data_IF_282766759366
#
_entry.id   IF_282766759366
#
_cell.length_a   1.000
_cell.length_b   1.000
_cell.length_c   1.000
_cell.angle_alpha   90.00
_cell.angle_beta   90.00
_cell.angle_gamma   90.00
#
_symmetry.space_group_name_H-M   'P 1'
#
loop_
_entity.id
_entity.type
_entity.pdbx_description
1 polymer ?
#
# COMPACT_ATOMS: atom_id res chain seq x y z
N UNK A 1 -34.83 -21.79 -21.46
CA UNK A 1 -35.31 -20.34 -21.53
C UNK A 1 -34.45 -19.40 -21.12
N UNK A 2 -34.43 -18.62 -21.93
CA UNK A 2 -32.73 -17.93 -21.70
C UNK A 2 -33.62 -16.56 -21.29
N UNK A 3 -33.41 -16.09 -19.84
CA UNK A 3 -33.79 -15.04 -19.47
C UNK A 3 -33.58 -13.59 -20.46
N UNK A 4 -34.63 -12.86 -20.01
CA UNK A 4 -34.70 -11.98 -21.11
C UNK A 4 -34.28 -10.59 -20.08
N UNK A 5 -32.82 -9.95 -20.25
CA UNK A 5 -32.79 -8.72 -19.68
C UNK A 5 -33.97 -7.95 -19.41
N UNK A 6 -34.25 -6.62 -18.06
CA UNK A 6 -34.86 -5.55 -18.41
C UNK A 6 -34.52 -4.86 -19.32
N UNK A 7 -35.11 -3.74 -20.04
CA UNK A 7 -34.28 -2.85 -20.72
C UNK A 7 -34.86 -1.60 -19.50
N UNK A 8 -34.25 -0.51 -20.01
CA UNK A 8 -34.35 1.14 -18.61
C UNK A 8 -35.72 0.94 -18.97
N UNK A 9 -36.39 1.17 -20.15
CA UNK A 9 -37.85 1.40 -19.76
C UNK A 9 -38.32 0.30 -19.06
N UNK A 10 -38.31 -1.04 -19.27
CA UNK A 10 -38.89 -2.01 -18.38
C UNK A 10 -38.85 -1.80 -16.48
N UNK A 11 -37.24 -1.30 -16.81
CA UNK A 11 -36.70 -0.87 -15.43
C UNK A 11 -37.55 0.61 -14.31
N UNK A 12 -38.43 1.15 -15.49
CA UNK A 12 -38.38 2.77 -14.88
C UNK A 12 -39.90 2.41 -14.47
N UNK A 13 -40.17 1.54 -15.59
CA UNK A 13 -41.68 1.20 -15.12
C UNK A 13 -42.28 0.32 -13.85
N UNK A 14 -41.46 -0.27 -13.62
CA UNK A 14 -41.28 -0.81 -12.33
C UNK A 14 -40.70 -0.15 -10.79
N UNK A 15 -39.77 0.95 -11.43
CA UNK A 15 -39.08 1.39 -10.25
C UNK A 15 -39.66 2.96 -10.38
N UNK A 16 -39.95 3.59 -11.05
CA UNK A 16 -39.84 5.14 -11.34
C UNK A 16 -40.50 5.87 -9.73
N UNK A 17 -41.46 5.12 -9.05
CA UNK A 17 -42.47 5.54 -8.29
C UNK A 17 -41.87 5.65 -6.71
N UNK A 18 -40.00 4.78 -6.83
CA UNK A 18 -39.64 4.97 -5.62
C UNK A 18 -38.60 6.13 -5.67
N UNK A 19 -38.05 6.14 -6.33
CA UNK A 19 -36.53 7.38 -6.57
C UNK A 19 -36.56 8.13 -7.46
N UNK A 20 -37.30 9.37 -6.67
CA UNK A 20 -37.35 10.73 -7.05
C UNK A 20 -35.48 11.13 -6.83
N UNK A 21 -34.45 10.09 -7.92
CA UNK A 21 -33.36 10.89 -7.14
C UNK A 21 -32.52 11.30 -5.81
N UNK A 22 -33.26 11.21 -5.01
CA UNK A 22 -32.76 10.85 -3.57
C UNK A 22 -32.57 9.59 -2.77
N UNK A 23 -31.38 9.30 -2.97
CA UNK A 23 -30.44 8.69 -2.20
C UNK A 23 -29.70 8.42 -1.21
N UNK A 24 -30.19 10.09 -0.43
CA UNK A 24 -29.34 10.19 0.91
C UNK A 24 -29.11 8.88 1.66
N UNK A 25 -30.43 7.95 1.72
CA UNK A 25 -30.82 6.96 2.46
C UNK A 25 -29.38 5.93 2.19
N UNK A 26 -28.56 6.26 0.88
CA UNK A 26 -27.12 5.47 1.05
C UNK A 26 -26.21 6.05 1.43
N UNK A 27 -25.77 5.34 2.73
CA UNK A 27 -24.72 5.43 2.91
C UNK A 27 -23.71 4.35 2.61
N UNK A 28 -22.35 4.56 1.62
CA UNK A 28 -21.75 4.18 1.17
C UNK A 28 -20.44 3.68 2.31
N UNK A 29 -20.10 2.34 2.47
CA UNK A 29 -18.86 2.25 3.61
C UNK A 29 -17.75 1.82 2.41
N UNK A 30 -16.73 2.40 3.20
CA UNK A 30 -15.24 2.54 3.08
C UNK A 30 -14.91 1.11 2.90
N UNK A 31 -14.14 0.73 1.91
CA UNK A 31 -13.70 -0.75 2.12
C UNK A 31 -12.01 -1.05 2.64
N UNK A 32 -11.39 0.61 2.42
CA UNK A 32 -10.04 0.64 3.19
C UNK A 32 -10.46 0.99 4.54
N UNK A 33 -10.43 0.32 5.19
CA UNK A 33 -10.00 0.74 7.54
C UNK A 33 -9.07 1.51 7.60
N UNK A 34 -7.98 1.80 6.85
CA UNK A 34 -6.89 2.63 7.31
C UNK A 34 -7.30 3.86 7.89
N UNK A 35 -6.97 4.35 8.75
CA UNK A 35 -6.93 5.60 9.56
C UNK A 35 -6.20 6.02 10.16
N UNK A 36 -5.40 7.01 9.22
CA UNK A 36 -3.81 7.70 9.96
C UNK A 36 -3.60 8.03 11.47
N UNK A 37 -4.83 8.26 12.27
CA UNK A 37 -5.16 9.32 13.29
C UNK A 37 -5.20 7.60 14.04
N UNK A 38 -5.78 6.63 13.97
CA UNK A 38 -6.00 5.42 14.46
C UNK A 38 -4.99 4.59 14.99
N UNK A 39 -3.79 4.62 13.31
CA UNK A 39 -2.63 4.16 13.57
C UNK A 39 -2.21 4.58 14.23
N UNK A 40 -1.88 5.55 14.76
CA UNK A 40 -0.39 6.77 14.97
C UNK A 40 -1.21 6.35 16.44
N UNK A 41 -2.32 6.24 17.36
CA UNK A 41 -2.92 5.67 18.79
C UNK A 41 -2.29 4.46 19.00
N UNK A 42 -2.11 3.71 17.90
CA UNK A 42 -1.63 2.31 18.29
C UNK A 42 -0.27 2.79 18.23
N UNK A 43 0.64 3.05 17.49
CA UNK A 43 2.15 3.38 17.20
C UNK A 43 2.78 3.81 18.75
N UNK A 44 2.02 4.24 19.51
CA UNK A 44 2.27 5.42 20.78
C UNK A 44 2.72 3.99 21.68
N UNK A 45 1.40 3.05 21.59
CA UNK A 45 2.08 1.89 22.39
C UNK A 45 3.12 0.94 22.51
N UNK A 46 4.02 1.21 21.48
CA UNK A 46 5.36 0.61 21.05
C UNK A 46 6.25 1.62 21.36
N UNK A 47 7.73 1.01 21.22
CA UNK A 47 8.68 1.76 20.82
C UNK A 47 9.32 2.00 19.30
N UNK A 48 8.88 3.26 19.13
CA UNK A 48 8.95 3.85 17.93
C UNK A 48 10.20 3.79 17.55
N UNK A 49 11.50 3.67 17.89
CA UNK A 49 12.34 3.68 17.62
C UNK A 49 12.80 2.40 16.36
N UNK A 50 12.18 1.20 17.46
CA UNK A 50 12.00 0.08 16.96
C UNK A 50 10.99 0.11 15.89
N UNK A 51 10.08 0.89 15.90
CA UNK A 51 8.63 0.77 14.95
C UNK A 51 9.72 1.27 13.39
N UNK A 52 10.23 2.24 13.89
CA UNK A 52 11.06 2.92 12.62
C UNK A 52 12.28 2.18 12.06
N UNK A 53 13.15 1.61 12.68
CA UNK A 53 14.34 0.60 12.49
C UNK A 53 13.20 -0.39 11.40
N UNK A 54 12.24 -1.32 11.89
CA UNK A 54 11.56 -2.16 11.01
C UNK A 54 11.09 -1.94 9.70
N UNK A 55 10.37 -0.81 9.92
CA UNK A 55 9.89 0.08 8.99
C UNK A 55 10.29 -0.13 7.88
N UNK A 56 12.19 0.83 8.14
CA UNK A 56 12.59 0.38 6.90
C UNK A 56 13.69 -0.66 6.45
N UNK A 57 13.95 -1.33 7.44
CA UNK A 57 14.69 -2.73 7.28
C UNK A 57 13.17 -3.57 6.14
N UNK A 58 11.96 -3.38 6.31
CA UNK A 58 11.13 -4.15 5.55
C UNK A 58 11.00 -3.09 4.68
N UNK A 59 11.00 -1.78 4.20
CA UNK A 59 10.74 -1.30 3.01
C UNK A 59 12.06 -1.54 1.91
N UNK A 60 13.58 -1.76 2.81
CA UNK A 60 14.39 -1.75 1.62
C UNK A 60 15.20 -3.06 1.82
N UNK A 61 15.16 -3.67 2.34
CA UNK A 61 15.76 -5.48 2.75
C UNK A 61 14.47 -6.23 2.01
N UNK A 62 13.13 -6.44 2.66
CA UNK A 62 11.88 -6.94 2.05
C UNK A 62 12.22 -8.10 3.10
N UNK A 63 10.82 -8.76 2.94
CA UNK A 63 10.57 -10.28 3.86
C UNK A 63 11.29 -11.13 2.90
N UNK A 64 11.59 -11.97 3.10
CA UNK A 64 12.12 -13.15 2.68
C UNK A 64 11.40 -14.48 3.02
N UNK A 65 11.51 -15.39 2.04
CA UNK A 65 10.96 -16.85 2.33
C UNK A 65 10.69 -17.44 3.94
N UNK A 66 9.81 -16.67 4.51
CA UNK A 66 9.32 -17.35 5.93
C UNK A 66 10.16 -16.22 7.04
N UNK A 67 11.22 -15.76 6.70
CA UNK A 67 11.48 -14.92 7.99
C UNK A 67 11.41 -13.67 7.61
N UNK A 68 10.96 -12.69 8.85
CA UNK A 68 10.96 -11.02 9.07
C UNK A 68 12.65 -10.34 8.79
N UNK A 69 13.73 -11.14 9.53
CA UNK A 69 14.87 -10.93 9.87
C UNK A 69 15.15 -10.83 11.13
N UNK A 70 16.00 -9.73 11.57
CA UNK A 70 17.00 -8.39 12.42
C UNK A 70 16.68 -7.59 12.08
N UNK A 71 16.88 -6.09 12.87
CA UNK A 71 17.28 -5.06 12.75
C UNK A 71 18.16 -4.77 14.17
N UNK A 72 18.98 -4.13 13.72
CA UNK A 72 19.73 -3.31 14.69
C UNK A 72 19.19 -1.83 15.20
N UNK A 73 18.93 -1.92 16.11
CA UNK A 73 18.18 -0.59 16.51
C UNK A 73 19.20 -0.43 17.97
N UNK A 74 19.57 0.84 17.95
CA UNK A 74 20.88 1.29 19.17
C UNK A 74 21.99 0.36 19.47
N UNK A 75 22.26 -0.70 18.80
CA UNK A 75 23.46 -1.08 19.33
C UNK A 75 22.84 -3.07 19.76
N UNK A 76 20.90 -2.96 19.70
CA UNK A 76 20.67 -4.20 20.12
C UNK A 76 20.01 -5.09 18.76
N UNK A 77 20.10 -6.25 19.00
CA UNK A 77 19.59 -7.18 17.54
C UNK A 77 18.54 -7.67 17.65
N UNK A 78 17.07 -7.15 17.09
CA UNK A 78 15.57 -7.25 17.49
C UNK A 78 15.43 -7.86 16.12
N UNK A 79 14.66 -9.65 16.97
CA UNK A 79 14.45 -10.45 15.69
C UNK A 79 12.34 -9.32 15.30
N UNK A 80 12.24 -9.30 14.12
CA UNK A 80 11.11 -8.77 13.91
C UNK A 80 9.72 -9.48 14.09
N UNK A 81 10.19 -10.72 13.74
CA UNK A 81 8.89 -11.82 13.76
C UNK A 81 8.60 -11.81 15.34
N UNK A 82 9.63 -11.96 16.33
CA UNK A 82 9.41 -11.56 18.20
C UNK A 82 8.98 -10.78 18.36
N UNK A 83 9.14 -9.78 18.22
CA UNK A 83 8.90 -8.07 18.48
C UNK A 83 7.32 -8.49 17.97
N UNK A 84 7.25 -8.71 17.10
CA UNK A 84 5.38 -8.75 16.59
C UNK A 84 4.59 -9.36 16.91
N UNK A 85 5.05 -10.70 17.57
CA UNK A 85 4.55 -11.69 18.69
C UNK A 85 4.24 -11.15 20.02
N UNK A 86 5.42 -10.46 20.78
CA UNK A 86 5.68 -9.75 21.79
C UNK A 86 4.26 -8.60 21.68
N UNK A 87 4.17 -7.79 21.01
CA UNK A 87 3.34 -6.71 20.81
C UNK A 87 2.09 -6.58 20.13
N UNK A 88 1.81 -7.50 19.57
CA UNK A 88 0.71 -7.71 18.96
C UNK A 88 0.27 -7.31 17.51
N UNK A 89 1.38 -7.23 16.75
CA UNK A 89 1.04 -6.65 15.43
C UNK A 89 0.97 -7.95 14.73
N UNK A 90 -0.19 -7.71 13.96
CA UNK A 90 -0.90 -8.48 12.95
C UNK A 90 -0.12 -8.75 11.64
N UNK A 91 0.84 -9.65 11.69
CA UNK A 91 1.33 -9.87 10.61
C UNK A 91 1.44 -11.33 9.51
N UNK A 92 0.51 -12.10 10.22
CA UNK A 92 0.02 -13.82 9.78
C UNK A 92 -1.21 -13.34 9.32
N UNK A 93 -2.15 -12.42 9.22
CA UNK A 93 -3.35 -12.12 8.64
C UNK A 93 -3.64 -13.39 7.46
N UNK A 94 -4.33 -13.99 7.25
CA UNK A 94 -4.85 -14.56 5.78
C UNK A 94 -5.64 -13.56 5.18
N UNK A 95 -5.10 -13.72 3.75
CA UNK A 95 -6.67 -13.05 3.02
C UNK A 95 -8.02 -12.87 3.52
N UNK A 96 -8.46 -11.36 3.60
CA UNK A 96 -9.97 -11.35 4.15
C UNK A 96 -10.35 -11.28 5.53
N UNK A 97 -8.73 -11.50 6.38
CA UNK A 97 -9.13 -10.87 7.62
C UNK A 97 -9.91 -9.59 7.79
N UNK A 98 -10.65 -9.06 8.34
CA UNK A 98 -11.05 -7.81 8.96
C UNK A 98 -9.72 -7.35 9.74
N UNK A 99 -9.56 -6.24 9.27
CA UNK A 99 -8.54 -5.21 10.18
C UNK A 99 -9.23 -3.75 10.80
N UNK A 100 -9.24 -4.01 11.73
CA UNK A 100 -10.31 -2.59 12.65
C UNK A 100 -9.22 -1.74 12.02
N UNK A 101 -8.84 0.01 12.56
CA UNK A 101 -8.70 1.30 11.61
C UNK A 101 -7.50 1.36 12.75
N UNK A 102 -7.27 0.70 13.86
CA UNK A 102 -5.72 1.40 14.23
C UNK A 102 -4.92 -0.07 14.79
N UNK A 103 -5.60 -1.51 13.72
CA UNK A 103 -4.69 -2.53 13.31
C UNK A 103 -3.31 -2.59 12.95
N UNK A 104 -2.52 -2.47 13.81
CA UNK A 104 -1.14 -2.96 13.29
C UNK A 104 -0.45 -4.00 12.20
N UNK A 105 -0.21 -3.49 11.13
CA UNK A 105 0.44 -4.86 10.50
C UNK A 105 1.77 -4.07 9.59
N UNK A 106 2.78 -5.20 9.22
CA UNK A 106 3.83 -4.54 8.35
C UNK A 106 3.40 -3.33 7.20
N UNK A 107 2.95 -3.85 6.85
CA UNK A 107 2.38 -2.92 5.34
C UNK A 107 1.60 -1.83 6.35
N UNK A 108 0.88 -1.25 7.44
CA UNK A 108 0.44 -0.03 8.20
C UNK A 108 1.64 0.34 8.76
N UNK A 109 2.62 -0.27 9.09
CA UNK A 109 3.48 0.44 9.49
C UNK A 109 4.67 1.68 9.07
N UNK A 110 5.27 0.36 7.37
CA UNK A 110 5.45 0.86 6.55
C UNK A 110 4.66 2.43 6.16
N UNK A 111 3.61 2.37 5.65
CA UNK A 111 2.69 3.35 4.87
C UNK A 111 2.66 4.26 6.30
N UNK A 112 2.61 4.19 7.15
CA UNK A 112 2.57 5.29 8.45
C UNK A 112 4.30 5.83 8.28
N UNK A 113 5.16 5.05 8.33
CA UNK A 113 6.35 5.70 8.13
C UNK A 113 7.24 6.28 6.86
N UNK A 114 6.08 6.29 6.14
CA UNK A 114 6.91 6.33 4.05
C UNK A 114 7.50 7.54 4.19
N UNK A 115 7.38 8.36 4.80
CA UNK A 115 8.19 9.37 4.77
C UNK A 115 9.23 10.00 5.34
N UNK A 116 9.33 8.87 6.18
CA UNK A 116 10.80 8.36 6.99
C UNK A 116 11.56 7.93 6.56
N UNK A 117 10.92 6.42 5.25
CA UNK A 117 11.85 5.64 4.64
C UNK A 117 12.10 6.66 3.60
N UNK A 118 11.33 7.15 2.98
CA UNK A 118 11.79 8.41 1.69
C UNK A 118 12.97 9.19 2.45
N UNK A 119 12.96 9.51 3.43
CA UNK A 119 14.13 10.96 3.91
C UNK A 119 15.56 10.08 4.05
N UNK A 120 15.09 8.40 4.78
CA UNK A 120 16.26 7.47 4.92
C UNK A 120 16.91 7.11 3.40
N UNK A 121 15.98 6.94 2.42
CA UNK A 121 16.64 6.60 1.38
C UNK A 121 17.03 7.71 0.27
N UNK A 122 16.45 8.74 0.36
CA UNK A 122 17.40 10.21 0.36
C UNK A 122 18.87 10.77 0.35
N UNK A 123 18.60 10.45 1.56
CA UNK A 123 20.04 10.82 2.43
C UNK A 123 20.92 9.60 2.54
N UNK A 124 20.92 8.46 2.06
CA UNK A 124 21.43 6.99 1.72
C UNK A 124 21.44 6.64 0.61
N UNK A 125 21.94 7.48 -0.27
CA UNK A 125 21.45 7.22 -1.77
C UNK A 125 22.24 5.68 -2.13
N UNK A 126 23.48 5.30 -1.85
CA UNK A 126 24.38 3.98 -1.90
C UNK A 126 22.96 2.87 -1.83
N UNK A 127 21.97 3.19 -0.53
CA UNK A 127 21.02 2.17 -0.56
C UNK A 127 19.75 2.08 -1.10
N UNK A 128 19.59 1.30 -1.62
CA UNK A 128 18.24 0.98 -2.53
C UNK A 128 17.49 -0.15 -1.94
N UNK A 129 16.39 -0.22 -2.40
CA UNK A 129 15.36 -1.30 -1.93
C UNK A 129 15.53 -2.58 -2.47
N UNK A 130 15.02 -3.99 -2.01
CA UNK A 130 15.05 -4.52 -2.99
C UNK A 130 14.54 -4.73 -4.14
N UNK A 131 12.89 -3.54 -3.96
CA UNK A 131 12.35 -3.78 -5.05
C UNK A 131 12.93 -3.08 -6.60
N UNK A 132 13.48 -2.11 -5.89
CA UNK A 132 14.19 -1.13 -6.82
C UNK A 132 15.86 -2.30 -7.68
N UNK A 133 16.39 -2.90 -6.77
CA UNK A 133 17.76 -3.54 -7.18
C UNK A 133 16.94 -5.17 -8.16
N UNK A 134 16.16 -5.73 -7.51
CA UNK A 134 15.49 -6.75 -8.27
C UNK A 134 14.53 -6.83 -9.62
N UNK A 135 13.70 -6.03 -9.34
CA UNK A 135 12.13 -5.31 -10.35
C UNK A 135 12.47 -4.27 -11.06
N UNK A 136 13.12 -3.16 -10.98
CA UNK A 136 13.25 -2.04 -11.67
C UNK A 136 13.48 -2.54 -13.11
N UNK A 137 13.07 -2.15 -13.78
CA UNK A 137 13.39 -2.38 -15.52
C UNK A 137 14.33 -1.32 -16.14
N UNK A 138 14.57 -0.12 -15.42
CA UNK A 138 15.26 1.34 -15.64
C UNK A 138 15.95 1.52 -14.76
N UNK A 139 17.84 1.52 -14.74
CA UNK A 139 18.29 1.83 -13.05
C UNK A 139 18.66 2.93 -13.31
N UNK A 140 17.90 3.85 -13.16
CA UNK A 140 17.78 5.54 -12.71
C UNK A 140 17.88 5.66 -11.64
N UNK A 141 19.65 6.10 -11.12
CA UNK A 141 19.70 6.31 -9.77
C UNK A 141 18.91 7.53 -9.34
N UNK A 142 18.96 8.63 -9.46
CA UNK A 142 18.05 9.75 -9.68
C UNK A 142 16.40 9.13 -8.77
N UNK A 143 16.38 8.14 -9.20
CA UNK A 143 14.77 7.85 -9.40
C UNK A 143 14.41 7.02 -8.16
N UNK A 144 16.05 6.29 -7.39
CA UNK A 144 15.70 4.66 -7.13
C UNK A 144 15.22 5.42 -5.93
N UNK A 145 14.47 6.45 -5.04
CA UNK A 145 14.52 6.55 -3.70
C UNK A 145 12.73 6.47 -3.82
N UNK A 146 12.15 6.95 -4.78
CA UNK A 146 10.85 6.52 -5.19
C UNK A 146 10.67 5.03 -4.81
N UNK A 147 11.53 4.12 -5.09
CA UNK A 147 10.93 2.31 -5.72
C UNK A 147 11.33 1.68 -3.92
N UNK A 148 10.14 1.78 -3.26
CA UNK A 148 9.79 0.73 -2.12
C UNK A 148 8.58 0.95 -2.19
N UNK A 149 7.98 -0.04 -1.00
CA UNK A 149 6.26 -0.20 -0.66
C UNK A 149 5.89 0.94 0.37
N UNK A 150 5.19 1.83 -0.12
CA UNK A 150 4.42 2.63 0.51
C UNK A 150 5.14 3.91 0.14
N UNK A 151 5.38 4.37 -0.92
CA UNK A 151 5.20 5.72 -1.91
C UNK A 151 4.45 5.80 -2.60
N UNK A 152 3.76 4.95 -2.86
CA UNK A 152 2.18 5.01 -3.99
C UNK A 152 1.24 5.70 -2.85
N UNK A 153 1.47 6.47 -1.74
CA UNK A 153 0.50 7.00 -0.71
C UNK A 153 1.43 8.45 -0.48
N UNK A 154 2.96 8.93 -0.64
CA UNK A 154 3.21 9.97 -1.55
C UNK A 154 3.32 10.62 -2.07
N UNK A 155 2.37 10.47 -4.05
CA UNK A 155 2.43 10.62 -4.61
C UNK A 155 1.33 11.86 -4.74
N UNK A 156 1.55 13.39 -6.03
CA UNK A 156 0.62 13.85 -6.47
C UNK A 156 0.74 14.30 -7.95
N UNK A 157 -0.53 13.85 -8.53
CA UNK A 157 -0.64 14.57 -10.24
C UNK A 157 0.45 15.39 -10.19
N UNK A 158 0.62 15.47 -11.79
CA UNK A 158 1.61 16.66 -12.02
C UNK A 158 3.07 17.01 -11.22
N UNK A 159 3.46 16.31 -9.96
CA UNK A 159 4.57 16.61 -9.59
C UNK A 159 5.38 15.27 -9.05
N UNK A 160 4.81 14.12 -9.21
CA UNK A 160 5.49 12.83 -9.31
C UNK A 160 5.63 12.00 -10.13
N UNK A 161 5.41 12.56 -11.62
CA UNK A 161 4.38 10.92 -12.52
C UNK A 161 5.54 10.40 -12.87
N UNK A 162 6.97 10.78 -13.42
CA UNK A 162 8.02 10.06 -13.93
C UNK A 162 8.38 8.91 -12.44
N UNK A 163 8.38 9.55 -11.08
CA UNK A 163 8.17 8.08 -9.83
C UNK A 163 7.43 7.54 -10.80
N UNK A 164 5.63 7.76 -10.44
CA UNK A 164 4.92 6.82 -10.57
C UNK A 164 5.14 6.03 -11.68
N UNK A 165 5.79 6.32 -12.87
CA UNK A 165 5.80 5.82 -14.38
C UNK A 165 6.47 4.68 -14.23
N UNK A 166 7.31 4.95 -13.65
CA UNK A 166 8.75 3.86 -12.98
C UNK A 166 8.11 2.77 -12.09
N UNK A 167 7.53 3.51 -10.73
CA UNK A 167 6.83 2.60 -9.76
C UNK A 167 5.97 1.03 -10.21
N UNK A 168 5.32 2.18 -10.88
CA UNK A 168 4.26 0.89 -12.48
C UNK A 168 4.90 -0.17 -13.22
N UNK A 169 5.93 0.47 -13.38
CA UNK A 169 6.39 -0.01 -14.70
C UNK A 169 7.30 -1.20 -13.40
N UNK A 170 7.99 -0.71 -12.31
CA UNK A 170 8.23 -2.03 -11.21
C UNK A 170 7.67 -3.11 -10.81
N UNK A 171 6.44 -2.65 -10.51
CA UNK A 171 5.14 -3.64 -10.25
C UNK A 171 4.75 -4.24 -11.04
N UNK A 172 5.16 -3.85 -12.12
CA UNK A 172 4.23 -5.19 -13.70
C UNK A 172 5.24 -6.08 -13.45
N UNK A 173 6.66 -5.60 -13.80
CA UNK A 173 7.82 -6.88 -13.67
C UNK A 173 7.53 -7.39 -12.49
N UNK A 174 7.26 -6.90 -11.28
CA UNK A 174 7.52 -7.86 -10.11
C UNK A 174 6.27 -8.75 -10.73
N UNK A 175 4.89 -8.43 -10.89
CA UNK A 175 3.84 -9.65 -11.11
C UNK A 175 4.19 -10.44 -12.31
N UNK A 176 4.88 -10.41 -13.11
CA UNK A 176 5.34 -11.25 -14.35
C UNK A 176 6.55 -12.24 -13.67
N UNK A 177 7.50 -11.83 -13.05
CA UNK A 177 8.30 -12.55 -11.92
C UNK A 177 7.85 -13.45 -11.13
N UNK A 178 6.50 -12.89 -10.05
CA UNK A 178 5.94 -13.85 -9.68
C UNK A 178 4.27 -14.20 -9.07
N UNK A 179 4.15 -14.37 -10.63
CA UNK A 179 2.35 -14.94 -11.08
C UNK A 179 1.94 -14.22 -10.23
N UNK A 180 1.71 -12.67 -10.15
CA UNK A 180 0.38 -12.29 -8.93
C UNK A 180 0.07 -10.76 -9.58
N UNK A 181 -0.65 -9.98 -8.67
CA UNK A 181 -1.37 -9.13 -9.41
C UNK A 181 -1.41 -8.40 -8.73
N UNK A 182 -0.33 -7.56 -7.97
CA UNK A 182 -0.02 -6.60 -7.08
C UNK A 182 -0.36 -5.02 -7.64
N UNK A 183 0.12 -5.10 -8.81
CA UNK A 183 -0.15 -3.89 -9.99
C UNK A 183 -1.56 -3.46 -9.80
N UNK A 184 -2.49 -4.43 -9.58
CA UNK A 184 -4.00 -3.16 -9.31
C UNK A 184 -4.41 -3.22 -8.14
N UNK A 185 -3.63 -3.47 -6.71
CA UNK A 185 -3.39 -2.90 -5.97
C UNK A 185 -2.72 -1.34 -5.84
N UNK A 186 -2.02 -1.20 -6.11
CA UNK A 186 -0.67 0.15 -6.60
C UNK A 186 -1.76 1.10 -7.21
N UNK A 187 -2.24 0.65 -8.28
CA UNK A 187 -3.09 1.49 -9.24
C UNK A 187 -4.44 2.09 -8.56
N UNK A 188 -5.11 1.49 -7.48
CA UNK A 188 -5.75 1.73 -6.08
C UNK A 188 -5.26 2.91 -5.24
N UNK A 189 -4.48 2.40 -5.01
CA UNK A 189 -3.64 3.75 -4.18
C UNK A 189 -3.09 4.65 -5.05
N UNK A 190 -2.81 4.35 -5.80
CA UNK A 190 -2.53 5.89 -6.89
C UNK A 190 -3.88 6.80 -6.76
N UNK A 191 -5.09 5.83 -7.54
CA UNK A 191 -6.46 6.63 -7.96
C UNK A 191 -6.61 7.36 -6.86
N UNK A 192 -6.53 6.53 -5.52
CA UNK A 192 -7.20 7.38 -4.31
C UNK A 192 -5.80 8.76 -3.91
N UNK A 193 -4.65 8.73 -4.43
CA UNK A 193 -4.67 9.94 -4.57
C UNK A 193 -4.46 11.14 -5.72
N UNK A 194 -5.59 10.51 -6.26
CA UNK A 194 -6.18 11.79 -7.84
C UNK A 194 -5.27 10.85 -9.40
N UNK A 195 -4.92 9.74 -9.42
CA UNK A 195 -4.90 9.86 -10.81
C UNK A 195 -5.28 9.22 -11.19
N UNK A 196 -5.69 9.61 -12.64
CA UNK A 196 -6.61 9.01 -13.79
C UNK A 196 -6.49 7.77 -13.98
N UNK A 197 -7.56 7.00 -13.72
CA UNK A 197 -7.38 6.00 -14.95
C UNK A 197 -7.05 5.60 -16.50
N UNK A 198 -6.89 6.55 -17.03
CA UNK A 198 -6.80 6.92 -18.12
C UNK A 198 -5.03 7.14 -18.43
N UNK A 199 -4.49 7.65 -16.88
CA UNK A 199 -3.17 7.81 -16.84
C UNK A 199 -2.66 6.78 -16.51
N UNK A 200 -3.07 5.56 -15.97
CA UNK A 200 -2.45 4.55 -15.19
C UNK A 200 -2.81 3.45 -16.31
N UNK A 201 -3.92 3.59 -17.47
CA UNK A 201 -3.94 2.78 -18.30
C UNK A 201 -2.66 3.30 -19.41
N UNK A 202 -2.07 3.95 -19.97
CA UNK A 202 -1.39 4.20 -20.74
C UNK A 202 -0.05 3.72 -20.02
N UNK A 203 0.54 3.34 -19.09
CA UNK A 203 1.90 2.85 -18.44
C UNK A 203 1.64 1.69 -18.45
#
# INVERSE_FOLDING_TARGET
MQGKYFSKKDFDLHYSDYFEGDYDFIELGSADTYNENDIYGSIKNHDEKVLISISIQLAIIGLGNKTYGIVKCNGEEIDIKSYFDKTGIKYSSTLGTKLESGDLTPRRIMRFYRYIIYDYLTKNRNVKSYLYRKYCPILDEKLSFCIFPGFEHMVSPGITDDEVILLIKTYKNLDTRINKNITTRIHRALMAQGYSQEFLSRI
#
